data_IF_538550955394
#
_entry.id   IF_538550955394
#
_cell.length_a   1.000
_cell.length_b   1.000
_cell.length_c   1.000
_cell.angle_alpha   90.00
_cell.angle_beta   90.00
_cell.angle_gamma   90.00
#
_symmetry.space_group_name_H-M   'P 1'
#
loop_
_entity.id
_entity.type
_entity.pdbx_description
1 polymer ?
#
# COMPACT_ATOMS: atom_id res chain seq x y z
N UNK A 1 36.08 -0.17 -10.03
CA UNK A 1 35.14 -0.84 -9.04
C UNK A 1 33.76 -0.01 -9.81
N UNK A 2 33.21 -0.86 -10.03
CA UNK A 2 31.56 -0.11 -11.12
C UNK A 2 31.02 -0.36 -9.37
N UNK A 3 30.25 1.05 -9.04
CA UNK A 3 29.30 0.99 -8.57
C UNK A 3 28.36 0.38 -8.84
N UNK A 4 27.76 -0.58 -8.47
CA UNK A 4 26.75 -1.10 -8.95
C UNK A 4 25.18 -0.07 -8.08
N UNK A 5 24.50 0.15 -8.71
CA UNK A 5 23.21 1.31 -8.07
C UNK A 5 23.70 1.24 -6.80
N UNK A 6 24.86 2.63 -6.78
CA UNK A 6 25.35 2.79 -5.02
C UNK A 6 25.48 1.69 -4.39
N UNK A 7 25.65 0.89 -4.37
CA UNK A 7 26.33 0.21 -3.62
C UNK A 7 27.38 -0.48 -4.40
N UNK A 8 28.80 -0.56 -3.44
CA UNK A 8 30.01 -1.05 -3.62
C UNK A 8 30.09 -2.37 -3.59
N UNK A 9 30.74 -3.48 -4.09
CA UNK A 9 30.79 -4.58 -3.94
C UNK A 9 31.82 -4.85 -2.39
N UNK A 10 31.88 -5.70 -1.54
CA UNK A 10 32.01 -5.71 -0.25
C UNK A 10 31.68 -4.70 0.92
N UNK A 11 30.91 -3.68 0.54
CA UNK A 11 30.01 -3.01 1.60
C UNK A 11 29.10 -3.97 2.64
N UNK A 12 28.66 -3.27 4.05
CA UNK A 12 28.21 -4.30 4.55
C UNK A 12 27.10 -3.94 4.97
N UNK A 13 26.14 -4.41 5.00
CA UNK A 13 24.44 -3.57 5.16
C UNK A 13 24.03 -4.70 6.46
N UNK A 14 23.58 -3.84 7.21
CA UNK A 14 22.63 -4.32 8.48
C UNK A 14 21.18 -4.11 8.33
N UNK A 15 20.07 -5.30 8.05
CA UNK A 15 18.86 -5.57 7.81
C UNK A 15 18.09 -5.23 8.96
N UNK A 16 17.41 -4.62 9.23
CA UNK A 16 16.39 -4.17 10.59
C UNK A 16 14.84 -4.78 10.29
N UNK A 17 14.64 -5.60 10.88
CA UNK A 17 13.39 -6.28 10.51
C UNK A 17 13.34 -7.35 9.69
N UNK A 18 12.84 -8.79 9.50
CA UNK A 18 12.99 -10.01 9.03
C UNK A 18 11.56 -10.41 9.18
N UNK A 19 10.30 -9.09 8.97
CA UNK A 19 9.59 -9.41 7.89
C UNK A 19 9.60 -9.46 6.60
N UNK A 20 8.20 -9.15 5.75
CA UNK A 20 8.33 -9.43 4.44
C UNK A 20 9.37 -8.57 3.33
N UNK A 21 9.72 -7.42 3.98
CA UNK A 21 10.47 -6.31 3.06
C UNK A 21 12.12 -6.45 3.69
N UNK A 22 12.21 -7.15 4.61
CA UNK A 22 13.77 -7.15 5.27
C UNK A 22 13.62 -8.71 4.69
N UNK A 23 13.39 -9.53 4.21
CA UNK A 23 13.61 -10.80 3.54
C UNK A 23 13.47 -10.71 2.33
N UNK A 24 13.05 -9.65 1.45
CA UNK A 24 13.24 -9.81 -0.11
C UNK A 24 14.40 -8.27 0.12
N UNK A 25 14.92 -7.76 1.18
CA UNK A 25 16.03 -7.31 1.26
C UNK A 25 17.46 -8.26 0.95
N UNK A 26 17.03 -9.18 2.14
CA UNK A 26 17.85 -10.13 2.03
C UNK A 26 18.08 -11.24 0.92
N UNK A 27 17.18 -11.26 0.33
CA UNK A 27 17.08 -12.24 -1.20
C UNK A 27 17.71 -11.46 -2.50
N UNK A 28 17.73 -9.76 -2.49
CA UNK A 28 18.20 -9.07 -3.45
C UNK A 28 19.48 -8.81 -3.39
N UNK A 29 19.88 -8.23 -2.13
CA UNK A 29 21.10 -8.14 -1.89
C UNK A 29 22.70 -9.31 -1.89
N UNK A 30 21.79 -10.55 -1.68
CA UNK A 30 22.80 -11.83 -1.50
C UNK A 30 22.93 -11.65 -2.87
N UNK A 31 22.75 -11.24 -3.60
CA UNK A 31 23.15 -11.08 -5.32
C UNK A 31 24.34 -10.30 -5.86
N UNK A 32 24.49 -9.33 -5.01
CA UNK A 32 25.29 -7.83 -5.27
C UNK A 32 26.52 -8.00 -4.79
N UNK A 33 27.46 -9.50 -3.71
CA UNK A 33 28.88 -9.64 -3.68
C UNK A 33 28.79 -8.62 -2.50
N UNK A 34 27.86 -8.19 -1.41
CA UNK A 34 27.83 -7.55 -0.12
C UNK A 34 28.11 -8.26 1.09
N UNK A 35 28.35 -8.26 2.35
CA UNK A 35 28.47 -8.57 3.31
C UNK A 35 27.04 -8.11 4.01
N UNK A 36 25.88 -8.89 4.44
CA UNK A 36 24.98 -9.09 5.38
C UNK A 36 24.43 -9.81 6.66
N UNK A 37 24.25 -8.75 7.09
CA UNK A 37 23.72 -8.71 8.44
C UNK A 37 22.00 -8.80 8.64
N UNK A 38 21.59 -8.96 9.75
CA UNK A 38 20.48 -9.20 10.54
C UNK A 38 19.83 -9.11 11.46
N UNK A 39 19.35 -8.02 11.94
CA UNK A 39 18.61 -7.92 13.54
C UNK A 39 17.06 -7.81 13.33
N UNK A 40 16.63 -8.37 14.43
CA UNK A 40 15.00 -8.24 14.57
C UNK A 40 15.04 -7.66 16.17
N UNK A 41 13.82 -7.32 16.96
CA UNK A 41 13.55 -7.12 18.45
C UNK A 41 12.40 -8.27 18.28
N UNK A 42 12.13 -8.95 17.98
CA UNK A 42 11.33 -10.02 18.38
C UNK A 42 11.96 -11.34 18.20
N UNK A 43 11.55 -11.98 19.11
CA UNK A 43 12.10 -13.18 19.89
C UNK A 43 12.54 -14.17 18.92
N UNK A 44 13.52 -14.77 19.08
CA UNK A 44 14.59 -16.21 18.09
C UNK A 44 13.44 -16.80 17.95
N UNK A 45 12.77 -17.21 18.96
CA UNK A 45 11.48 -18.42 18.28
C UNK A 45 10.60 -18.29 17.19
N UNK A 46 10.22 -17.04 17.55
CA UNK A 46 8.87 -16.61 16.64
C UNK A 46 9.90 -16.30 15.15
N UNK A 47 10.50 -15.73 15.26
CA UNK A 47 11.82 -15.57 14.26
C UNK A 47 12.54 -16.86 13.73
N UNK A 48 12.58 -17.70 13.97
CA UNK A 48 13.06 -19.22 13.64
C UNK A 48 13.15 -19.60 11.92
N UNK A 49 11.92 -19.07 11.75
CA UNK A 49 11.75 -19.33 10.04
C UNK A 49 12.28 -18.57 9.54
N UNK A 50 12.15 -16.90 9.62
CA UNK A 50 12.74 -15.76 8.76
C UNK A 50 14.14 -16.24 9.28
N UNK A 51 14.95 -16.14 9.87
CA UNK A 51 16.32 -16.31 10.45
C UNK A 51 16.93 -17.38 9.77
N UNK A 52 16.62 -18.46 9.51
CA UNK A 52 16.48 -19.80 8.75
C UNK A 52 16.78 -19.22 6.89
N UNK A 53 15.49 -18.53 7.20
CA UNK A 53 15.94 -18.26 5.67
C UNK A 53 16.82 -17.08 5.21
N UNK A 54 16.97 -16.17 5.62
CA UNK A 54 17.86 -15.23 6.04
C UNK A 54 19.37 -15.66 5.84
N UNK A 55 20.30 -16.84 6.85
CA UNK A 55 21.33 -17.45 6.90
C UNK A 55 21.43 -18.31 5.75
N UNK A 56 20.07 -18.65 5.14
CA UNK A 56 19.88 -19.72 3.62
C UNK A 56 21.02 -18.38 2.24
N UNK A 57 20.36 -17.59 2.65
CA UNK A 57 20.58 -16.52 1.53
C UNK A 57 22.35 -15.88 1.72
N UNK A 58 22.77 -16.26 2.84
CA UNK A 58 23.99 -15.39 2.98
C UNK A 58 24.34 -14.42 4.64
N UNK A 59 22.65 -14.18 5.13
CA UNK A 59 23.08 -13.07 5.70
C UNK A 59 23.07 -13.54 6.93
N UNK A 60 24.23 -13.47 7.77
CA UNK A 60 24.28 -13.15 9.37
C UNK A 60 23.74 -12.52 10.47
N UNK A 61 22.94 -13.39 11.68
CA UNK A 61 21.61 -13.35 11.56
C UNK A 61 22.76 -12.62 12.90
N UNK A 62 22.34 -11.72 13.64
CA UNK A 62 23.25 -10.85 14.91
C UNK A 62 22.04 -10.36 15.54
N UNK A 63 21.72 -10.91 17.28
CA UNK A 63 20.37 -10.51 17.90
C UNK A 63 20.46 -8.89 18.43
N UNK A 64 19.59 -8.13 18.59
CA UNK A 64 19.42 -6.87 19.07
C UNK A 64 20.88 -6.63 20.24
N UNK A 65 21.08 -7.30 21.22
CA UNK A 65 21.75 -7.05 22.48
C UNK A 65 23.33 -7.57 21.88
N UNK A 66 23.41 -8.27 20.68
CA UNK A 66 25.15 -8.38 20.41
C UNK A 66 25.50 -7.19 19.39
N UNK A 67 24.72 -6.64 18.65
CA UNK A 67 24.54 -5.53 17.49
C UNK A 67 26.40 -4.85 17.57
N UNK A 68 26.35 -4.16 18.89
CA UNK A 68 27.90 -3.55 19.11
C UNK A 68 29.00 -3.95 18.98
N UNK A 69 29.26 -5.58 18.64
CA UNK A 69 30.31 -6.56 18.05
C UNK A 69 30.66 -6.30 16.35
N UNK A 70 28.85 -5.70 15.39
CA UNK A 70 29.19 -5.31 14.15
C UNK A 70 29.10 -3.98 13.92
N UNK A 71 28.91 -2.95 14.46
CA UNK A 71 28.49 -1.88 14.17
C UNK A 71 29.68 -0.64 13.38
N UNK A 72 30.96 -1.29 13.98
CA UNK A 72 32.05 -0.48 13.15
C UNK A 72 32.38 -1.19 11.77
N UNK A 73 31.93 -2.56 11.42
CA UNK A 73 31.84 -2.94 10.26
C UNK A 73 30.82 -2.76 9.12
N UNK A 74 29.50 -2.26 9.38
CA UNK A 74 28.83 -1.95 8.83
C UNK A 74 28.55 0.00 8.35
N UNK A 75 28.58 -0.59 7.05
CA UNK A 75 28.48 0.91 6.09
C UNK A 75 27.15 1.46 5.83
N UNK A 76 26.14 0.78 6.22
CA UNK A 76 24.63 1.04 6.33
C UNK A 76 23.44 0.22 6.52
N UNK A 77 22.62 0.57 7.21
CA UNK A 77 21.65 -0.03 7.50
C UNK A 77 19.96 0.21 7.05
N UNK A 78 19.67 -0.70 6.82
CA UNK A 78 18.02 -0.70 5.69
C UNK A 78 16.97 -1.32 6.62
N UNK A 79 16.14 -0.14 7.33
CA UNK A 79 15.15 -0.80 8.55
C UNK A 79 13.76 -0.78 7.18
N UNK A 80 13.25 -1.76 7.69
CA UNK A 80 11.83 -2.25 7.71
C UNK A 80 10.82 -1.16 7.84
N UNK A 81 9.21 -1.19 7.00
CA UNK A 81 8.75 -0.25 7.21
C UNK A 81 8.26 0.23 8.49
N UNK A 82 7.83 -1.53 9.23
CA UNK A 82 7.42 -1.88 10.39
C UNK A 82 7.85 -1.69 11.70
N UNK A 83 9.33 -1.27 11.45
CA UNK A 83 10.24 -0.52 12.73
C UNK A 83 10.21 0.56 12.46
N UNK A 84 10.14 0.97 14.34
CA UNK A 84 10.26 2.15 14.50
C UNK A 84 11.25 2.66 14.62
N UNK A 85 11.94 4.32 13.82
CA UNK A 85 12.32 4.74 13.53
C UNK A 85 13.44 5.26 14.79
N UNK A 86 12.60 5.03 15.99
CA UNK A 86 13.17 5.72 17.63
C UNK A 86 13.25 4.21 18.42
N UNK A 87 13.55 2.92 17.27
CA UNK A 87 13.51 1.83 17.76
C UNK A 87 15.03 1.95 18.81
N UNK A 88 15.19 1.15 19.80
CA UNK A 88 16.48 1.01 20.57
C UNK A 88 17.63 0.41 19.45
N UNK A 89 17.18 -0.76 18.43
CA UNK A 89 18.38 -0.52 17.45
C UNK A 89 18.62 0.26 17.11
N UNK A 90 17.58 1.21 15.97
CA UNK A 90 17.88 2.12 15.80
C UNK A 90 18.92 3.60 16.12
N UNK A 91 18.58 3.68 17.55
CA UNK A 91 19.47 4.43 18.47
C UNK A 91 21.01 4.22 18.18
N UNK A 92 21.12 2.91 18.59
CA UNK A 92 22.12 2.24 18.53
C UNK A 92 23.24 2.97 17.11
N UNK A 93 22.83 2.32 15.86
CA UNK A 93 23.28 2.75 15.19
C UNK A 93 23.44 4.28 14.73
N UNK A 94 22.64 5.20 15.48
CA UNK A 94 22.93 6.96 15.02
C UNK A 94 24.06 7.18 15.94
N UNK A 95 24.24 6.32 17.53
CA UNK A 95 25.11 6.31 18.63
C UNK A 95 26.68 6.40 17.86
N UNK A 96 26.68 5.53 16.67
CA UNK A 96 27.67 5.06 15.54
C UNK A 96 27.84 5.80 14.41
N UNK A 97 27.26 7.14 13.93
CA UNK A 97 26.89 7.05 12.90
C UNK A 97 27.14 6.52 11.70
N UNK A 98 26.08 5.40 11.82
CA UNK A 98 25.81 4.63 11.16
C UNK A 98 24.35 4.91 10.18
N UNK A 99 24.34 5.58 8.98
CA UNK A 99 23.06 6.18 7.88
C UNK A 99 22.32 4.57 8.04
N UNK A 100 21.07 5.26 8.08
CA UNK A 100 19.82 4.43 8.23
C UNK A 100 18.85 4.78 7.28
N UNK A 101 18.75 3.69 6.40
CA UNK A 101 17.36 4.42 4.83
C UNK A 101 16.72 3.13 5.06
N UNK A 102 15.11 3.31 4.34
CA UNK A 102 14.18 2.29 4.09
C UNK A 102 14.57 1.60 2.81
N UNK A 103 14.11 0.63 2.91
CA UNK A 103 13.25 -0.72 1.45
C UNK A 103 13.83 0.01 0.61
N UNK A 104 12.50 1.20 0.47
CA UNK A 104 12.20 2.01 -0.57
C UNK A 104 13.47 2.74 -1.33
N UNK A 105 14.16 3.69 -0.47
CA UNK A 105 15.25 4.12 -0.55
C UNK A 105 16.50 3.31 -1.57
N UNK A 106 16.94 1.86 -0.53
CA UNK A 106 17.50 0.84 -1.34
C UNK A 106 17.04 0.83 -2.83
N UNK A 107 15.83 0.27 -2.89
CA UNK A 107 15.12 -0.32 -4.37
C UNK A 107 15.37 1.01 -5.22
N UNK A 108 15.14 2.46 -5.07
CA UNK A 108 15.42 3.60 -5.76
C UNK A 108 16.76 3.74 -6.12
N UNK A 109 17.47 3.28 -5.05
CA UNK A 109 19.36 2.94 -5.71
C UNK A 109 19.69 1.95 -6.81
N UNK A 110 18.88 0.66 -6.65
CA UNK A 110 19.14 -0.13 -7.23
C UNK A 110 18.67 -0.01 -8.10
N UNK A 111 17.68 0.40 -8.83
CA UNK A 111 16.23 1.19 -10.08
C UNK A 111 16.88 1.56 -11.09
N UNK A 112 17.26 0.97 -11.93
CA UNK A 112 17.79 1.55 -13.86
C UNK A 112 16.75 2.28 -14.25
N UNK A 113 15.24 1.77 -13.71
CA UNK A 113 14.26 2.56 -14.33
C UNK A 113 13.36 3.96 -13.77
N UNK A 114 13.11 4.66 -14.04
CA UNK A 114 12.37 5.77 -13.75
C UNK A 114 11.36 5.34 -12.76
N UNK A 115 10.71 6.21 -11.90
CA UNK A 115 9.95 5.58 -10.52
C UNK A 115 8.56 7.23 -11.12
N UNK A 116 7.41 6.21 -10.50
CA UNK A 116 6.55 6.83 -10.31
C UNK A 116 5.68 6.23 -9.33
N UNK A 117 5.59 7.07 -7.97
CA UNK A 117 5.50 7.35 -6.64
C UNK A 117 4.11 7.55 -6.56
N UNK A 118 3.57 6.79 -5.75
CA UNK A 118 2.13 7.56 -5.38
C UNK A 118 1.22 7.40 -3.60
N UNK A 119 1.32 8.51 -3.35
CA UNK A 119 0.69 8.69 -1.91
C UNK A 119 -0.06 8.84 -1.37
N UNK A 120 -0.59 8.82 -0.31
CA UNK A 120 -1.82 10.02 0.52
C UNK A 120 -2.83 8.65 1.59
N UNK A 121 -3.58 9.15 2.08
CA UNK A 121 -4.39 8.73 3.37
C UNK A 121 -4.96 7.71 2.64
N UNK A 122 -5.64 7.80 1.74
CA UNK A 122 -6.92 6.84 0.60
C UNK A 122 -6.74 7.08 -0.73
N UNK A 123 -7.19 5.87 -1.20
CA UNK A 123 -7.01 5.61 -2.87
C UNK A 123 -5.54 5.38 -3.71
N UNK A 124 -4.30 5.15 -2.76
CA UNK A 124 -2.95 4.84 -3.01
C UNK A 124 -2.81 3.83 -3.72
N UNK A 125 -3.61 2.65 -3.75
CA UNK A 125 -3.69 1.32 -4.41
C UNK A 125 -4.41 1.31 -5.19
N UNK A 126 -5.61 1.61 -5.39
CA UNK A 126 -6.43 2.43 -6.71
C UNK A 126 -6.16 2.32 -7.83
N UNK A 127 -5.43 3.76 -6.97
CA UNK A 127 -4.19 4.90 -8.01
C UNK A 127 -2.82 3.91 -8.66
N UNK A 128 -2.74 3.28 -7.96
CA UNK A 128 -1.03 2.84 -8.22
C UNK A 128 -1.12 1.82 -9.11
N UNK A 129 -2.50 0.92 -9.28
CA UNK A 129 -2.67 0.06 -10.16
C UNK A 129 -3.35 0.41 -11.30
N UNK A 130 -4.22 1.63 -11.32
CA UNK A 130 -4.62 2.09 -12.52
C UNK A 130 -3.65 2.51 -13.15
N UNK A 131 -2.76 3.45 -12.10
CA UNK A 131 -1.70 4.40 -13.08
C UNK A 131 -0.44 2.88 -14.02
N UNK A 132 -0.73 1.86 -13.45
CA UNK A 132 0.19 0.91 -13.81
C UNK A 132 -0.84 0.25 -15.38
N UNK A 133 -2.04 0.21 -14.92
CA UNK A 133 -3.13 -0.44 -16.14
C UNK A 133 -2.57 0.51 -17.00
N UNK A 134 -2.59 1.60 -17.11
CA UNK A 134 -2.84 2.96 -18.18
C UNK A 134 -1.50 3.24 -18.72
N UNK A 135 0.06 2.67 -18.27
CA UNK A 135 0.96 2.70 -18.95
C UNK A 135 0.95 1.30 -19.66
N UNK A 136 0.64 0.23 -18.93
CA UNK A 136 0.44 -0.90 -19.87
C UNK A 136 -0.36 -0.42 -21.39
N UNK A 137 -1.44 -0.25 -21.10
CA UNK A 137 -2.03 0.07 -22.62
C UNK A 137 -1.54 1.07 -23.27
N UNK A 138 -0.47 1.77 -23.40
CA UNK A 138 0.31 3.09 -23.72
C UNK A 138 1.58 1.85 -24.13
N UNK A 139 1.86 1.02 -24.24
CA UNK A 139 2.60 0.11 -24.39
C UNK A 139 4.25 -0.05 -23.94
N UNK A 140 3.95 0.45 -22.34
CA UNK A 140 5.57 0.38 -21.47
C UNK A 140 5.22 -0.88 -20.55
N UNK A 141 6.78 -0.94 -20.73
CA UNK A 141 7.46 -2.13 -19.76
C UNK A 141 6.92 -1.45 -18.42
N UNK A 142 6.12 -1.90 -17.05
CA UNK A 142 5.53 -1.17 -16.12
C UNK A 142 5.54 -2.63 -15.05
N UNK A 143 6.60 -2.50 -14.28
CA UNK A 143 6.42 -2.95 -12.47
C UNK A 143 5.29 -2.17 -11.50
N UNK A 144 4.69 -2.99 -10.63
CA UNK A 144 4.10 -2.07 -9.78
C UNK A 144 4.32 -2.91 -8.37
N UNK A 145 4.30 -2.29 -7.41
CA UNK A 145 5.00 -2.69 -6.28
C UNK A 145 5.01 -1.33 -5.29
N UNK A 146 5.58 -1.54 -4.07
CA UNK A 146 5.63 -1.04 -2.76
C UNK A 146 5.15 -1.36 -1.79
N UNK A 147 4.42 -0.63 -0.97
CA UNK A 147 3.76 -0.56 0.40
C UNK A 147 2.06 -1.78 0.24
N UNK A 148 2.22 -2.30 -0.75
CA UNK A 148 1.06 -2.90 -1.35
C UNK A 148 1.69 -4.25 -2.62
N UNK A 149 1.22 -5.05 -2.60
CA UNK A 149 1.72 -6.54 -3.83
C UNK A 149 2.74 -6.33 -3.34
N UNK A 150 4.40 -6.57 -4.09
CA UNK A 150 5.32 -7.26 -3.75
C UNK A 150 6.05 -5.87 -2.75
N UNK A 151 7.37 -5.99 -2.12
CA UNK A 151 8.06 -4.78 -1.51
C UNK A 151 9.26 -4.57 -2.97
N UNK A 152 9.31 -3.23 -2.84
CA UNK A 152 9.21 -2.16 -4.50
C UNK A 152 10.81 -2.64 -4.55
N UNK A 153 11.75 -3.58 -3.63
CA UNK A 153 12.63 -4.15 -3.96
C UNK A 153 13.27 -5.39 -4.85
N UNK A 154 11.62 -6.09 -5.06
CA UNK A 154 11.61 -7.31 -6.04
C UNK A 154 10.92 -7.14 -7.11
N UNK A 155 10.47 -5.64 -7.23
CA UNK A 155 10.61 -5.35 -8.87
C UNK A 155 11.51 -4.46 -9.51
N UNK A 156 12.53 -3.78 -8.70
CA UNK A 156 13.66 -2.87 -9.94
C UNK A 156 14.64 -3.63 -10.76
N UNK A 157 14.98 -5.33 -10.15
CA UNK A 157 15.65 -5.37 -10.87
C UNK A 157 15.19 -6.45 -12.17
N UNK A 158 13.81 -6.48 -12.19
CA UNK A 158 12.81 -6.62 -13.45
C UNK A 158 12.83 -5.70 -14.56
N UNK A 159 13.07 -4.72 -14.50
CA UNK A 159 12.70 -3.50 -15.60
C UNK A 159 14.13 -2.68 -15.36
N UNK A 160 14.50 -2.43 -16.93
CA UNK A 160 15.21 -1.79 -17.35
C UNK A 160 15.28 -0.15 -17.61
N UNK A 161 16.33 0.72 -18.34
CA UNK A 161 16.01 2.07 -18.16
C UNK A 161 14.72 2.88 -18.86
N UNK A 162 14.64 1.72 -19.98
CA UNK A 162 13.28 2.41 -20.67
C UNK A 162 11.81 1.80 -20.25
N UNK A 163 11.95 1.04 -19.19
CA UNK A 163 10.43 0.28 -18.49
C UNK A 163 10.23 1.51 -16.94
N UNK A 164 9.24 1.50 -16.52
CA UNK A 164 8.73 2.09 -15.15
C UNK A 164 8.46 1.23 -14.27
N UNK A 165 8.30 1.83 -12.88
CA UNK A 165 8.26 1.03 -11.65
C UNK A 165 7.21 2.17 -11.15
N UNK A 166 5.81 1.30 -10.93
CA UNK A 166 4.65 2.35 -10.01
C UNK A 166 5.08 1.92 -8.85
N UNK A 167 4.79 2.57 -7.47
CA UNK A 167 5.08 2.46 -6.36
C UNK A 167 4.25 2.99 -5.29
N UNK A 168 3.46 2.06 -4.59
CA UNK A 168 2.79 2.56 -3.96
C UNK A 168 3.81 3.26 -2.24
N UNK A 169 4.02 4.21 -2.32
CA UNK A 169 4.80 4.45 -0.83
C UNK A 169 3.51 5.15 0.45
N UNK A 170 3.73 4.04 1.90
CA UNK A 170 3.39 5.28 3.09
C UNK A 170 4.34 6.51 3.10
N UNK A 171 3.65 6.71 4.42
CA UNK A 171 4.09 7.83 5.04
C UNK A 171 5.56 7.29 6.20
N UNK A 172 5.93 5.97 6.70
CA UNK A 172 6.21 5.67 7.14
C UNK A 172 7.79 4.89 6.60
N UNK A 173 7.55 4.80 4.91
CA UNK A 173 8.26 4.52 3.96
C UNK A 173 9.39 6.12 3.84
N UNK A 174 8.49 7.09 3.60
CA UNK A 174 8.84 8.52 3.25
C UNK A 174 9.50 8.76 4.25
N UNK A 175 9.75 8.22 5.85
CA UNK A 175 10.57 9.06 6.45
C UNK A 175 12.09 8.91 6.46
N UNK A 176 11.85 7.49 5.48
CA UNK A 176 13.61 6.86 6.19
C UNK A 176 13.92 7.16 4.71
N UNK A 177 13.67 8.03 3.67
CA UNK A 177 14.08 8.29 2.12
C UNK A 177 15.16 9.00 2.10
N UNK A 178 16.38 9.58 1.49
CA UNK A 178 17.34 10.10 1.56
C UNK A 178 17.72 10.88 0.02
N UNK A 179 17.84 9.75 -1.04
CA UNK A 179 17.87 10.24 -2.35
C UNK A 179 16.87 9.89 -3.09
N UNK A 180 15.69 9.16 -2.86
CA UNK A 180 14.88 8.79 -2.72
C UNK A 180 14.00 9.62 -4.03
N UNK A 181 14.01 9.89 -5.43
CA UNK A 181 13.37 10.89 -6.56
C UNK A 181 12.48 10.24 -7.36
N UNK A 182 11.19 9.88 -7.72
CA UNK A 182 10.41 9.90 -8.39
C UNK A 182 10.04 10.34 -9.28
N UNK A 183 10.06 10.18 -10.71
CA UNK A 183 10.05 11.09 -12.11
C UNK A 183 8.75 11.91 -11.77
N UNK A 184 7.50 10.59 -11.20
CA UNK A 184 6.38 11.36 -11.24
C UNK A 184 6.21 11.05 -9.53
N UNK A 185 5.66 12.55 -8.58
CA UNK A 185 5.52 12.29 -7.35
C UNK A 185 3.85 12.41 -7.54
N UNK A 186 3.18 11.39 -6.95
CA UNK A 186 1.19 11.41 -6.89
C UNK A 186 0.86 11.84 -5.58
N UNK A 187 0.29 13.12 -4.82
CA UNK A 187 -0.26 13.16 -3.31
C UNK A 187 -1.46 13.11 -3.50
N UNK A 188 -2.13 12.25 -3.23
CA UNK A 188 -3.96 12.39 -3.45
C UNK A 188 -4.59 13.25 -2.59
N UNK A 189 -4.32 12.42 -1.32
CA UNK A 189 -5.76 13.34 -0.26
C UNK A 189 -4.47 12.97 0.87
N UNK A 190 -5.31 14.13 2.00
CA UNK A 190 -4.66 13.70 3.73
C UNK A 190 -5.77 14.07 4.54
N UNK A 191 -5.64 13.06 5.36
CA UNK A 191 -7.08 13.14 6.13
C UNK A 191 -6.32 12.65 7.55
N UNK A 192 -7.19 12.77 8.92
CA UNK A 192 -6.66 11.94 10.19
C UNK A 192 -6.38 10.30 9.68
N UNK A 193 -5.48 9.96 10.30
CA UNK A 193 -4.98 8.53 10.28
C UNK A 193 -3.30 8.51 11.05
N UNK A 194 -3.31 7.17 11.36
CA UNK A 194 -2.06 6.98 11.92
C UNK A 194 -1.53 8.57 13.41
N UNK A 195 -2.29 8.79 13.47
CA UNK A 195 -1.92 9.79 15.13
C UNK A 195 -1.79 8.52 16.47
N UNK A 196 -1.54 7.90 16.21
CA UNK A 196 -0.18 6.36 17.44
C UNK A 196 0.75 6.96 16.87
N UNK A 197 1.76 7.18 15.77
CA UNK A 197 2.67 7.58 15.50
C UNK A 197 2.95 8.85 15.07
N UNK A 198 2.25 9.93 14.78
CA UNK A 198 2.21 11.11 14.77
C UNK A 198 1.32 11.92 15.82
N UNK A 199 2.06 12.69 16.28
CA UNK A 199 1.94 14.16 17.13
C UNK A 199 0.94 14.96 16.63
N UNK A 200 0.54 14.70 15.47
CA UNK A 200 -0.23 16.00 14.66
C UNK A 200 -0.16 15.63 13.22
N UNK A 201 -1.40 16.48 12.83
CA UNK A 201 -1.57 16.31 11.09
C UNK A 201 -0.63 16.95 10.59
N UNK A 202 0.03 17.86 11.09
CA UNK A 202 0.99 18.44 10.59
C UNK A 202 2.46 17.74 10.46
N UNK A 203 2.70 17.21 10.97
CA UNK A 203 3.77 16.05 11.06
C UNK A 203 3.70 14.95 10.25
N UNK A 204 1.96 14.42 10.34
CA UNK A 204 1.91 13.14 9.13
C UNK A 204 1.90 14.28 7.77
N UNK A 205 1.56 14.83 7.81
CA UNK A 205 1.51 15.69 6.17
C UNK A 205 3.08 15.79 5.69
N UNK A 206 3.48 16.59 6.95
CA UNK A 206 5.39 16.61 6.49
C UNK A 206 6.29 15.64 6.28
N UNK A 207 5.33 14.11 6.57
CA UNK A 207 6.19 12.84 6.37
C UNK A 207 5.48 12.19 5.12
N UNK A 208 4.60 13.04 4.36
CA UNK A 208 4.06 12.46 3.18
C UNK A 208 4.72 13.62 1.81
N UNK A 209 5.30 14.68 2.22
CA UNK A 209 5.24 15.86 1.31
C UNK A 209 7.01 15.23 0.99
N UNK A 210 7.68 14.44 1.69
CA UNK A 210 8.51 14.17 1.48
C UNK A 210 9.17 13.21 -0.07
N UNK A 211 7.87 12.68 -0.76
CA UNK A 211 7.45 12.12 -1.84
C UNK A 211 8.18 13.03 -2.76
N UNK A 212 8.65 14.28 -2.34
CA UNK A 212 8.34 15.52 -3.82
C UNK A 212 9.83 16.33 -3.39
N UNK A 213 10.81 15.37 -1.99
CA UNK A 213 11.78 15.82 -1.63
C UNK A 213 12.72 16.84 -2.64
N UNK A 214 13.50 14.99 -3.08
CA UNK A 214 14.30 15.28 -3.86
C UNK A 214 13.58 15.54 -5.35
N UNK A 215 12.67 16.10 -5.93
CA UNK A 215 12.54 16.36 -7.64
C UNK A 215 12.98 17.74 -8.00
N UNK A 216 13.57 17.88 -9.32
CA UNK A 216 13.74 19.15 -9.66
C UNK A 216 13.13 19.39 -11.07
N UNK A 217 13.53 20.45 -11.40
CA UNK A 217 12.70 21.09 -12.26
C UNK A 217 12.11 20.32 -13.90
N UNK A 218 12.52 18.67 -13.73
CA UNK A 218 12.54 17.98 -14.83
C UNK A 218 11.56 16.97 -14.50
N UNK A 219 10.95 17.18 -13.03
CA UNK A 219 10.22 16.02 -12.56
C UNK A 219 8.67 16.74 -12.45
N UNK A 220 7.78 15.70 -12.58
CA UNK A 220 6.45 16.08 -11.91
C UNK A 220 5.80 15.69 -10.77
N UNK A 221 4.86 16.70 -10.26
CA UNK A 221 4.24 16.38 -8.86
C UNK A 221 2.69 16.65 -9.33
N UNK A 222 2.18 15.68 -8.94
CA UNK A 222 0.77 15.54 -9.25
C UNK A 222 -0.11 16.07 -7.84
N UNK A 223 -1.24 16.64 -7.48
CA UNK A 223 -1.72 16.46 -6.14
C UNK A 223 -2.90 17.29 -6.43
N UNK A 224 -3.65 17.50 -5.49
CA UNK A 224 -5.20 17.28 -5.40
C UNK A 224 -5.15 18.90 -5.24
N UNK A 225 -5.80 20.11 -5.28
CA UNK A 225 -5.89 21.07 -4.96
C UNK A 225 -7.26 21.47 -4.33
N UNK A 226 -8.31 20.79 -3.93
CA UNK A 226 -9.35 21.01 -3.22
C UNK A 226 -8.96 20.39 -2.11
N UNK A 227 -7.91 19.61 -1.73
CA UNK A 227 -7.40 18.99 -0.36
C UNK A 227 -6.68 20.03 -0.05
N UNK A 228 -6.97 20.45 0.93
CA UNK A 228 -6.23 21.73 2.05
C UNK A 228 -5.33 21.37 2.34
N UNK A 229 -4.26 20.18 2.54
CA UNK A 229 -3.61 20.25 2.88
C UNK A 229 -2.62 20.16 2.04
N UNK A 230 -2.91 19.33 0.79
CA UNK A 230 -1.98 19.29 -0.19
C UNK A 230 -1.71 20.24 -0.80
N UNK A 231 -2.88 21.31 -0.82
CA UNK A 231 -2.99 22.34 -1.78
C UNK A 231 -2.46 23.75 -0.74
N UNK A 232 -2.01 23.34 0.65
CA UNK A 232 -1.10 24.15 1.22
C UNK A 232 0.38 24.03 1.41
N UNK A 233 1.00 23.06 0.97
CA UNK A 233 2.01 22.59 0.48
C UNK A 233 2.79 24.31 0.09
N UNK A 234 4.01 24.56 1.05
CA UNK A 234 4.73 25.76 0.97
C UNK A 234 5.56 25.66 -0.24
N UNK A 235 5.27 25.40 -1.54
CA UNK A 235 6.00 25.32 -2.45
C UNK A 235 7.44 26.31 -2.78
N UNK A 236 8.04 26.96 -1.55
CA UNK A 236 9.07 27.98 -1.89
C UNK A 236 9.78 28.15 -1.00
N UNK A 237 9.52 27.28 0.58
CA UNK A 237 10.42 27.59 1.72
C UNK A 237 10.34 26.06 2.36
N UNK A 238 12.14 26.09 2.52
CA UNK A 238 11.98 24.82 3.88
C UNK A 238 12.30 23.95 3.07
N UNK A 239 12.23 22.36 3.99
CA UNK A 239 12.62 21.19 3.46
C UNK A 239 11.52 20.65 2.79
N UNK A 240 10.60 21.28 2.17
CA UNK A 240 9.81 20.91 1.36
C UNK A 240 9.21 21.41 0.32
N UNK A 241 10.53 22.26 0.02
CA UNK A 241 10.50 23.11 -1.29
C UNK A 241 10.40 21.93 -2.29
N UNK A 242 9.06 21.82 -3.44
CA UNK A 242 8.84 20.99 -4.18
C UNK A 242 9.87 21.73 -5.50
N UNK A 243 10.46 21.73 -6.49
CA UNK A 243 11.19 22.50 -7.70
C UNK A 243 10.24 21.72 -9.00
N UNK A 244 9.96 20.68 -8.72
CA UNK A 244 9.18 19.92 -9.58
C UNK A 244 7.79 20.93 -10.65
N UNK A 245 7.70 20.30 -11.85
CA UNK A 245 6.75 20.85 -12.34
C UNK A 245 5.42 20.23 -11.75
N UNK A 246 4.37 21.11 -11.66
CA UNK A 246 2.91 20.82 -11.42
C UNK A 246 2.04 20.44 -12.00
N UNK A 247 1.38 19.66 -11.55
CA UNK A 247 -0.17 19.23 -12.24
C UNK A 247 -1.44 18.83 -11.59
N UNK A 248 -1.85 20.19 -10.96
CA UNK A 248 -3.34 20.10 -10.37
C UNK A 248 -4.24 19.59 -10.73
N UNK A 249 -5.29 18.32 -10.30
CA UNK A 249 -6.56 17.98 -10.17
C UNK A 249 -7.21 18.80 -8.89
N UNK A 250 -8.35 19.36 -9.86
CA UNK A 250 -9.63 19.95 -9.11
C UNK A 250 -11.30 19.57 -9.75
N UNK A 251 -12.18 19.37 -9.28
CA UNK A 251 -13.66 19.70 -9.14
C UNK A 251 -13.66 20.65 -8.77
N UNK A 252 -13.47 21.55 -7.60
CA UNK A 252 -13.96 22.82 -7.37
C UNK A 252 -13.42 23.97 -7.62
N UNK A 253 -12.09 24.20 -8.46
CA UNK A 253 -11.09 24.88 -9.52
C UNK A 253 -11.00 24.69 -10.51
N UNK A 254 -11.65 24.31 -11.94
CA UNK A 254 -11.34 23.84 -12.44
C UNK A 254 -10.46 24.83 -13.73
N UNK A 255 -10.87 25.75 -13.74
CA UNK A 255 -9.65 26.98 -14.06
C UNK A 255 -8.12 27.17 -13.65
N UNK A 256 -7.94 26.42 -12.27
CA UNK A 256 -6.86 26.06 -11.88
C UNK A 256 -5.87 24.41 -11.76
N UNK A 257 -6.60 23.97 -12.67
CA UNK A 257 -6.06 23.11 -12.69
C UNK A 257 -5.80 21.96 -14.06
N UNK A 258 -4.84 21.48 -14.19
CA UNK A 258 -4.60 20.17 -15.28
C UNK A 258 -5.79 19.36 -15.75
N UNK A 259 -6.49 18.97 -15.09
CA UNK A 259 -7.52 17.98 -14.92
C UNK A 259 -8.65 18.70 -13.86
N UNK A 260 -9.27 18.91 -14.73
CA UNK A 260 -11.26 18.92 -14.33
C UNK A 260 -12.15 17.91 -14.85
N UNK A 261 -13.60 18.42 -14.08
CA UNK A 261 -14.59 17.95 -14.58
C UNK A 261 -15.42 19.03 -15.23
N UNK A 262 -15.74 19.06 -16.97
CA UNK A 262 -16.92 19.54 -17.30
C UNK A 262 -17.90 18.78 -18.27
N UNK A 263 -19.12 19.70 -17.64
CA UNK A 263 -20.20 18.89 -18.72
C UNK A 263 -20.58 17.45 -18.34
N UNK A 264 -19.97 16.30 -17.29
CA UNK A 264 -19.66 15.26 -16.88
C UNK A 264 -18.20 14.57 -18.11
N UNK A 265 -17.70 15.64 -18.17
CA UNK A 265 -16.47 15.34 -18.99
C UNK A 265 -14.84 15.35 -18.47
N UNK A 266 -14.30 14.66 -17.95
CA UNK A 266 -12.72 14.48 -17.76
C UNK A 266 -12.39 15.49 -18.59
N UNK A 267 -11.83 16.67 -18.24
CA UNK A 267 -11.05 17.75 -19.28
C UNK A 267 -9.18 17.60 -18.94
N UNK A 268 -8.54 17.61 -19.80
CA UNK A 268 -6.96 17.49 -19.67
C UNK A 268 -6.46 19.38 -19.99
N UNK A 269 -6.30 20.48 -19.63
CA UNK A 269 -5.60 21.56 -19.97
C UNK A 269 -4.17 21.40 -19.81
N UNK A 270 -3.38 20.98 -20.63
CA UNK A 270 -2.00 21.14 -20.79
C UNK A 270 -1.35 21.89 -20.12
N UNK A 271 -0.51 22.28 -19.21
CA UNK A 271 0.57 23.20 -18.71
C UNK A 271 1.01 24.14 -19.54
N UNK A 272 1.44 23.34 -20.90
CA UNK A 272 2.37 24.41 -22.10
C UNK A 272 1.78 24.49 -23.23
N UNK A 273 1.42 25.79 -23.49
CA UNK A 273 1.32 26.48 -24.57
C UNK A 273 0.30 26.13 -25.43
N UNK A 274 -0.51 25.27 -25.50
CA UNK A 274 -1.44 24.98 -26.75
C UNK A 274 -2.51 25.13 -25.43
N UNK A 275 -3.62 26.25 -26.33
CA UNK A 275 -4.90 26.60 -24.93
C UNK A 275 -6.17 25.55 -25.16
N UNK A 276 -5.91 24.75 -25.66
CA UNK A 276 -7.20 23.90 -26.20
C UNK A 276 -6.67 22.61 -25.01
N UNK A 277 -8.22 22.78 -24.41
CA UNK A 277 -8.52 21.85 -23.24
C UNK A 277 -8.71 20.65 -23.89
N UNK A 278 -8.30 19.11 -23.82
CA UNK A 278 -8.84 18.40 -24.50
C UNK A 278 -9.62 17.16 -23.42
N UNK A 279 -10.61 16.84 -24.33
CA UNK A 279 -11.61 16.00 -23.49
C UNK A 279 -10.94 14.61 -23.62
N UNK A 280 -10.65 13.45 -22.40
CA UNK A 280 -10.28 12.70 -21.53
C UNK A 280 -11.55 12.04 -22.24
N UNK A 281 -11.88 11.74 -21.00
CA UNK A 281 -13.15 10.42 -20.89
C UNK A 281 -14.39 11.01 -20.41
N UNK A 282 -15.61 11.04 -20.85
CA UNK A 282 -17.03 10.90 -19.74
C UNK A 282 -17.12 10.46 -18.78
N UNK A 283 -17.51 10.54 -17.24
CA UNK A 283 -17.22 9.90 -16.32
C UNK A 283 -17.56 8.84 -16.02
N UNK A 284 -18.70 8.32 -16.84
CA UNK A 284 -19.54 7.03 -16.82
C UNK A 284 -18.50 5.98 -17.68
N UNK A 285 -17.98 6.81 -18.39
CA UNK A 285 -16.73 5.96 -19.38
C UNK A 285 -15.70 5.06 -17.77
N UNK A 286 -15.62 5.70 -16.68
CA UNK A 286 -14.75 5.31 -15.55
C UNK A 286 -15.64 4.15 -14.79
N UNK A 287 -14.98 3.12 -14.71
CA UNK A 287 -15.55 1.80 -13.90
C UNK A 287 -14.84 1.63 -12.27
N UNK A 288 -15.38 3.14 -11.91
CA UNK A 288 -14.74 3.56 -10.49
C UNK A 288 -15.81 4.31 -10.06
N UNK A 289 -16.80 3.87 -9.30
CA UNK A 289 -18.38 4.94 -8.90
C UNK A 289 -17.62 5.96 -7.97
N UNK A 290 -18.01 7.06 -7.42
CA UNK A 290 -17.80 7.34 -6.24
C UNK A 290 -17.10 8.90 -7.02
N UNK A 291 -16.97 9.80 -6.06
CA UNK A 291 -16.13 11.14 -6.34
C UNK A 291 -14.57 10.95 -6.12
N UNK A 292 -14.21 10.09 -4.86
CA UNK A 292 -13.34 9.97 -4.50
C UNK A 292 -11.78 9.12 -5.81
N UNK A 293 -12.93 8.46 -6.31
CA UNK A 293 -12.76 7.60 -7.75
C UNK A 293 -12.44 8.26 -8.42
N UNK A 294 -12.94 9.03 -8.75
CA UNK A 294 -12.80 10.20 -9.85
C UNK A 294 -11.72 11.16 -9.62
N UNK A 295 -11.59 11.46 -8.50
CA UNK A 295 -9.92 11.93 -8.26
C UNK A 295 -9.13 10.92 -8.28
N UNK A 296 -9.10 9.85 -7.90
CA UNK A 296 -7.87 9.08 -8.47
C UNK A 296 -7.65 8.69 -9.73
N UNK A 297 -8.64 8.96 -10.54
CA UNK A 297 -8.82 8.45 -11.74
C UNK A 297 -7.74 9.34 -12.63
N UNK A 298 -8.11 10.86 -11.71
CA UNK A 298 -7.62 12.11 -12.64
C UNK A 298 -6.21 12.36 -11.95
N UNK A 299 -5.74 11.61 -10.49
CA UNK A 299 -4.55 11.91 -10.70
C UNK A 299 -3.67 10.48 -11.53
N UNK A 300 -4.34 9.46 -11.69
CA UNK A 300 -3.90 8.68 -12.66
C UNK A 300 -3.60 8.88 -13.83
N UNK A 301 -3.95 9.73 -14.77
CA UNK A 301 -3.97 9.83 -15.87
C UNK A 301 -3.49 11.03 -16.16
N UNK A 302 -3.24 11.94 -14.80
CA UNK A 302 -2.21 13.02 -14.70
C UNK A 302 -0.61 12.92 -15.00
N UNK A 303 -0.56 11.62 -14.17
CA UNK A 303 0.78 10.67 -13.91
C UNK A 303 1.22 10.12 -15.32
N UNK A 304 0.19 9.61 -16.09
CA UNK A 304 0.54 9.33 -17.21
C UNK A 304 0.49 10.21 -18.24
N UNK A 305 -0.27 11.18 -18.58
CA UNK A 305 0.18 12.15 -19.15
C UNK A 305 1.47 12.62 -19.03
N UNK A 306 1.77 13.14 -18.13
CA UNK A 306 3.43 13.49 -17.61
C UNK A 306 4.80 13.10 -18.21
N UNK A 307 3.99 11.34 -18.65
CA UNK A 307 5.43 10.54 -19.06
C UNK A 307 5.33 9.92 -20.43
N UNK A 308 4.36 11.21 -21.10
CA UNK A 308 4.19 11.11 -22.72
C UNK A 308 3.49 9.86 -22.98
N UNK A 309 2.35 9.81 -22.53
CA UNK A 309 1.26 8.76 -23.01
C UNK A 309 0.12 9.44 -23.13
N UNK A 310 -0.52 8.99 -24.44
CA UNK A 310 -1.39 9.88 -25.52
C UNK A 310 -2.83 10.32 -24.83
N UNK A 311 -3.46 10.73 -24.63
CA UNK A 311 -4.94 11.05 -24.49
C UNK A 311 -5.96 9.87 -24.90
N UNK A 312 -5.38 10.07 -26.52
CA UNK A 312 -6.68 8.95 -27.16
C UNK A 312 -6.11 7.28 -26.29
N UNK A 313 -5.20 7.43 -26.17
CA UNK A 313 -4.94 6.10 -25.78
C UNK A 313 -5.72 5.87 -24.24
N UNK A 314 -5.45 6.59 -23.52
CA UNK A 314 -5.82 6.86 -22.04
C UNK A 314 -7.16 6.56 -22.09
N UNK A 315 -7.96 7.66 -22.74
CA UNK A 315 -9.12 7.31 -23.33
C UNK A 315 -10.22 6.24 -22.98
N UNK A 316 -9.52 5.32 -23.95
CA UNK A 316 -9.60 3.79 -24.40
C UNK A 316 -9.40 3.08 -22.64
N UNK A 317 -7.84 3.29 -22.36
CA UNK A 317 -7.58 2.37 -21.22
C UNK A 317 -8.24 2.55 -19.86
N UNK A 318 -8.55 3.66 -19.65
CA UNK A 318 -9.46 3.83 -18.51
C UNK A 318 -10.62 3.13 -18.10
N UNK A 319 -11.33 3.11 -19.36
CA UNK A 319 -13.05 2.16 -19.37
C UNK A 319 -12.53 0.79 -19.16
N UNK A 320 -11.23 0.16 -19.33
CA UNK A 320 -11.31 -1.08 -19.16
C UNK A 320 -10.16 -1.74 -17.75
N UNK A 321 -10.30 -0.60 -17.32
CA UNK A 321 -9.45 -0.96 -15.67
C UNK A 321 -10.60 -1.42 -15.04
N UNK A 322 -10.13 -2.73 -14.54
CA UNK A 322 -10.85 -3.69 -13.33
C UNK A 322 -10.09 -3.07 -11.97
N UNK A 323 -10.36 -2.38 -10.99
CA UNK A 323 -10.11 -2.42 -9.46
C UNK A 323 -9.93 -4.38 -9.14
N UNK A 324 -8.30 -4.53 -8.11
CA UNK A 324 -8.26 -5.46 -8.11
C UNK A 324 -9.23 -6.09 -7.29
N UNK A 325 -10.35 -7.22 -7.90
CA UNK A 325 -11.08 -7.89 -7.00
C UNK A 325 -10.71 -8.73 -6.04
N UNK A 326 -11.70 -8.38 -5.15
CA UNK A 326 -11.27 -9.27 -3.49
C UNK A 326 -9.94 -8.77 -2.90
N UNK A 327 -9.43 -7.65 -3.21
CA UNK A 327 -8.85 -6.85 -2.21
C UNK A 327 -9.31 -5.65 -1.53
N UNK A 328 -9.42 -5.38 -0.18
CA UNK A 328 -10.75 -4.86 0.13
C UNK A 328 -10.94 -3.72 -0.80
N UNK A 329 -12.19 -5.11 -1.39
CA UNK A 329 -13.31 -4.51 -2.54
C UNK A 329 -14.46 -4.05 -1.69
N UNK A 330 -14.88 -2.87 -1.66
CA UNK A 330 -16.39 -2.51 -1.17
C UNK A 330 -17.57 -3.28 -2.02
N UNK A 331 -18.05 -3.96 -2.01
CA UNK A 331 -19.07 -4.45 -2.88
C UNK A 331 -20.67 -3.57 -3.09
N UNK A 332 -21.25 -3.53 -2.04
CA UNK A 332 -21.99 -2.97 -1.08
C UNK A 332 -22.29 -1.31 -0.09
N UNK A 333 -23.11 -0.80 0.04
CA UNK A 333 -23.26 -0.14 1.12
C UNK A 333 -24.89 -0.55 1.45
N UNK A 334 -25.86 -1.52 2.20
CA UNK A 334 -27.03 -1.73 2.26
C UNK A 334 -27.34 -1.34 4.10
N UNK A 335 -28.49 -0.56 3.80
CA UNK A 335 -28.77 0.11 5.49
C UNK A 335 -27.99 0.87 6.24
N UNK A 336 -26.93 1.19 5.54
CA UNK A 336 -25.94 1.53 6.08
C UNK A 336 -24.44 0.95 6.71
N UNK A 337 -24.93 -0.31 6.18
CA UNK A 337 -23.71 -1.08 6.43
C UNK A 337 -22.56 -0.97 4.78
N UNK A 338 -21.46 -0.92 5.09
CA UNK A 338 -20.26 -1.43 4.65
C UNK A 338 -20.08 -2.82 3.44
N UNK A 339 -20.30 -3.58 2.71
CA UNK A 339 -19.62 -4.70 2.80
C UNK A 339 -18.41 -4.43 1.59
N UNK A 340 -17.45 -5.13 2.27
CA UNK A 340 -15.79 -5.28 2.01
C UNK A 340 -15.42 -6.75 1.82
N UNK A 341 -15.07 -7.41 0.63
CA UNK A 341 -14.44 -8.22 -0.11
C UNK A 341 -12.68 -8.10 -0.12
N UNK A 342 -11.96 -8.88 0.57
CA UNK A 342 -10.97 -8.68 1.08
C UNK A 342 -10.41 -10.32 1.09
N UNK A 343 -10.90 -11.49 0.26
CA UNK A 343 -11.23 -12.96 0.01
C UNK A 343 -9.26 -12.93 0.05
N UNK A 344 -8.74 -12.28 -0.57
CA UNK A 344 -7.08 -12.64 -0.75
C UNK A 344 -6.37 -12.19 0.26
N UNK A 345 -6.87 -11.95 1.68
CA UNK A 345 -6.14 -12.32 2.64
C UNK A 345 -5.71 -13.30 3.20
N UNK A 346 -5.28 -14.13 3.04
CA UNK A 346 -5.21 -15.61 3.02
C UNK A 346 -3.98 -15.79 4.40
N UNK A 347 -3.42 -14.98 4.73
CA UNK A 347 -2.62 -15.01 5.76
C UNK A 347 -3.01 -14.24 7.46
N UNK A 348 -3.14 -14.69 8.65
CA UNK A 348 -3.34 -13.59 9.67
C UNK A 348 -2.50 -12.11 9.91
N UNK A 349 -1.80 -12.35 9.30
CA UNK A 349 -0.80 -10.90 8.91
C UNK A 349 -1.68 -10.08 7.77
N UNK A 350 -2.41 -10.96 6.98
CA UNK A 350 -3.18 -10.11 6.22
C UNK A 350 -4.63 -9.33 6.88
N UNK A 351 -5.05 -9.75 7.50
CA UNK A 351 -6.28 -9.66 8.15
C UNK A 351 -5.93 -8.32 8.99
N UNK A 352 -4.87 -8.74 9.84
CA UNK A 352 -4.53 -7.41 11.07
C UNK A 352 -4.32 -6.17 9.91
N UNK A 353 -3.72 -6.05 9.07
CA UNK A 353 -3.56 -5.06 7.84
C UNK A 353 -4.76 -4.62 7.51
N UNK A 354 -5.95 -5.58 6.97
CA UNK A 354 -7.24 -5.03 6.61
C UNK A 354 -8.29 -4.58 7.83
N UNK A 355 -7.72 -5.05 8.98
CA UNK A 355 -8.75 -4.61 10.26
C UNK A 355 -8.47 -3.06 10.52
N UNK A 356 -6.82 -2.90 10.60
CA UNK A 356 -6.58 -1.36 10.40
C UNK A 356 -6.85 -0.13 10.00
N UNK A 357 -6.88 -0.64 8.65
CA UNK A 357 -8.38 0.14 7.64
C UNK A 357 -9.28 1.10 7.98
N UNK A 358 -9.78 0.22 9.06
CA UNK A 358 -11.12 1.18 9.23
C UNK A 358 -11.59 1.71 10.57
N UNK A 359 -11.41 3.06 10.51
CA UNK A 359 -11.41 3.67 11.92
C UNK A 359 -12.98 3.71 12.22
N UNK A 360 -13.81 2.92 12.23
CA UNK A 360 -14.98 2.14 12.62
C UNK A 360 -15.49 0.86 12.53
N UNK A 361 -16.37 0.40 13.07
CA UNK A 361 -16.41 -0.98 13.89
C UNK A 361 -16.73 -2.11 12.65
N UNK A 362 -15.81 -3.01 12.92
CA UNK A 362 -15.71 -4.23 11.95
C UNK A 362 -16.71 -5.57 12.70
N UNK A 363 -17.21 -5.88 11.71
CA UNK A 363 -17.76 -7.46 12.07
C UNK A 363 -16.57 -8.44 10.52
N UNK A 364 -16.12 -9.03 11.07
CA UNK A 364 -15.31 -10.06 10.44
C UNK A 364 -15.69 -11.33 10.01
N UNK A 365 -15.37 -11.51 9.18
CA UNK A 365 -15.64 -13.24 8.56
C UNK A 365 -14.20 -13.50 8.29
N UNK A 366 -14.36 -14.87 8.98
CA UNK A 366 -12.46 -15.02 9.32
C UNK A 366 -12.82 -16.28 8.74
N UNK A 367 -11.83 -17.58 8.48
CA UNK A 367 -11.33 -19.04 8.53
C UNK A 367 -11.41 -19.69 7.23
N UNK A 368 -11.37 -20.75 7.13
CA UNK A 368 -10.91 -21.87 6.00
C UNK A 368 -9.36 -22.36 6.39
N UNK A 369 -8.98 -22.65 5.17
CA UNK A 369 -7.75 -24.20 5.58
C UNK A 369 -6.74 -23.09 6.09
N UNK A 370 -6.30 -23.46 7.12
CA UNK A 370 -4.60 -23.20 8.12
C UNK A 370 -3.48 -23.39 7.54
N UNK A 371 -2.53 -22.29 7.13
CA UNK A 371 -1.26 -22.60 6.82
C UNK A 371 -0.34 -22.92 7.73
N UNK A 372 -0.82 -23.98 9.13
CA UNK A 372 0.23 -23.63 10.17
C UNK A 372 0.36 -22.55 10.70
N UNK A 373 0.21 -21.85 10.70
CA UNK A 373 0.07 -19.71 11.24
C UNK A 373 -0.91 -19.88 12.45
N UNK A 374 -0.19 -19.39 13.04
CA UNK A 374 -1.42 -19.34 14.81
C UNK A 374 -2.49 -17.48 14.32
N UNK A 375 -3.66 -17.70 14.48
CA UNK A 375 -4.60 -16.75 14.70
C UNK A 375 -4.27 -15.90 16.45
N UNK A 376 -3.44 -15.96 16.98
CA UNK A 376 -3.43 -15.58 18.26
C UNK A 376 -3.13 -14.15 17.89
N UNK A 377 -2.07 -13.68 16.79
CA UNK A 377 -2.46 -11.79 16.74
C UNK A 377 -3.34 -11.48 16.33
N UNK A 378 -4.40 -12.18 15.46
CA UNK A 378 -5.40 -11.67 15.02
C UNK A 378 -6.41 -11.56 15.96
N UNK A 379 -6.62 -12.40 17.18
CA UNK A 379 -7.09 -12.18 18.36
C UNK A 379 -6.80 -11.30 19.19
N UNK A 380 -5.43 -11.15 19.42
CA UNK A 380 -5.15 -9.90 19.88
C UNK A 380 -5.65 -8.12 19.53
N UNK A 381 -5.32 -8.29 18.18
CA UNK A 381 -6.03 -7.32 17.11
C UNK A 381 -7.19 -7.28 17.35
N UNK A 382 -8.29 -8.38 17.52
CA UNK A 382 -9.41 -8.32 17.60
C UNK A 382 -9.93 -7.51 19.15
N UNK A 383 -9.30 -8.23 20.02
CA UNK A 383 -9.68 -7.74 21.21
C UNK A 383 -8.83 -6.30 21.73
N UNK A 384 -7.92 -5.56 20.96
CA UNK A 384 -7.72 -4.25 21.15
C UNK A 384 -8.48 -3.36 20.31
N UNK A 385 -9.38 -3.34 19.59
CA UNK A 385 -10.37 -2.73 18.56
C UNK A 385 -11.33 -2.79 18.70
N UNK A 386 -11.86 -1.91 17.91
CA UNK A 386 -13.59 -1.79 17.74
C UNK A 386 -14.38 -2.98 17.26
N UNK A 387 -13.37 -4.40 17.41
CA UNK A 387 -14.33 -5.12 16.14
C UNK A 387 -15.86 -5.39 17.20
N UNK A 388 -16.70 -5.51 16.42
CA UNK A 388 -18.27 -5.79 16.96
C UNK A 388 -18.71 -7.16 17.09
N UNK A 389 -18.20 -7.94 16.19
CA UNK A 389 -18.34 -9.52 15.40
C UNK A 389 -17.46 -10.20 15.16
N UNK A 390 -17.23 -10.83 15.17
CA UNK A 390 -16.41 -12.28 14.07
C UNK A 390 -17.54 -13.32 14.04
N UNK A 391 -17.24 -13.98 12.33
CA UNK A 391 -18.26 -14.88 12.05
C UNK A 391 -16.50 -15.96 11.55
N UNK A 392 -16.99 -16.56 12.22
CA UNK A 392 -15.78 -17.80 11.68
C UNK A 392 -16.33 -18.95 11.04
N UNK A 393 -15.44 -19.54 9.78
CA UNK A 393 -15.93 -19.83 8.55
C UNK A 393 -15.07 -21.36 8.43
N UNK A 394 -14.81 -22.56 7.49
CA UNK A 394 -14.03 -23.31 7.32
C UNK A 394 -13.55 -24.22 8.48
N UNK A 395 -12.18 -25.03 8.17
CA UNK A 395 -11.76 -25.88 8.89
C UNK A 395 -10.93 -25.44 10.05
N UNK A 396 -10.65 -23.56 10.17
CA UNK A 396 -10.31 -22.90 11.55
C UNK A 396 -11.81 -22.34 12.02
N UNK A 397 -12.54 -22.72 11.98
CA UNK A 397 -13.02 -21.94 12.76
C UNK A 397 -13.20 -22.16 14.23
N UNK A 398 -13.44 -23.36 14.51
CA UNK A 398 -12.98 -23.92 16.02
C UNK A 398 -11.97 -23.62 16.76
N UNK A 399 -10.81 -23.44 16.09
CA UNK A 399 -9.72 -22.33 16.75
C UNK A 399 -10.28 -21.06 16.80
N UNK A 400 -10.30 -20.06 15.86
CA UNK A 400 -10.45 -19.13 16.17
C UNK A 400 -11.56 -18.71 16.79
N UNK A 401 -13.01 -19.52 17.22
CA UNK A 401 -14.06 -19.33 17.93
C UNK A 401 -13.78 -19.69 19.55
N UNK A 402 -12.50 -20.32 19.31
CA UNK A 402 -12.12 -20.84 21.35
C UNK A 402 -11.15 -19.82 21.15
N UNK A 403 -10.40 -19.05 20.75
CA UNK A 403 -9.35 -18.07 21.07
C UNK A 403 -10.01 -16.87 21.42
N UNK A 404 -11.34 -16.46 20.81
CA UNK A 404 -11.97 -15.25 20.76
C UNK A 404 -12.74 -14.87 22.16
N UNK A 405 -12.47 -13.72 22.75
CA UNK A 405 -12.94 -13.47 24.22
C UNK A 405 -13.37 -11.55 23.89
N UNK A 406 -14.42 -11.40 24.97
CA UNK A 406 -14.68 -10.07 25.09
C UNK A 406 -15.80 -9.34 23.52
N UNK A 407 -15.94 -10.12 22.68
CA UNK A 407 -16.39 -10.08 21.68
C UNK A 407 -17.68 -11.41 20.92
N UNK A 408 -18.58 -11.29 20.43
CA UNK A 408 -19.70 -11.64 19.94
C UNK A 408 -18.52 -12.60 18.85
N UNK A 409 -18.40 -14.01 18.88
CA UNK A 409 -18.31 -15.32 18.01
C UNK A 409 -19.17 -15.77 17.80
N UNK A 410 -19.34 -16.13 16.38
CA UNK A 410 -20.76 -17.35 15.50
C UNK A 410 -19.86 -18.36 14.63
N UNK A 411 -19.86 -19.21 14.87
CA UNK A 411 -19.27 -20.11 13.52
C UNK A 411 -20.52 -19.62 11.86
N UNK A 412 -20.03 -20.30 11.10
CA UNK A 412 -20.67 -19.96 10.07
C UNK A 412 -20.47 -21.60 8.78
N UNK A 413 -21.24 -22.31 8.42
CA UNK A 413 -21.07 -23.36 7.59
C UNK A 413 -21.29 -22.65 5.73
N UNK A 414 -21.62 -21.73 5.53
CA UNK A 414 -21.55 -21.05 4.15
C UNK A 414 -21.26 -19.40 4.12
N UNK A 415 -20.85 -18.90 3.41
CA UNK A 415 -20.62 -17.67 3.21
C UNK A 415 -22.18 -16.48 3.21
N UNK A 416 -22.84 -17.42 3.50
CA UNK A 416 -24.25 -16.74 2.88
C UNK A 416 -25.24 -16.45 4.35
N UNK A 417 -24.90 -17.30 5.04
CA UNK A 417 -25.03 -17.87 6.26
C UNK A 417 -24.02 -16.95 7.36
N UNK A 418 -22.92 -16.76 6.80
CA UNK A 418 -21.85 -16.03 7.12
C UNK A 418 -22.30 -14.24 7.73
N UNK A 419 -23.18 -14.13 5.86
CA UNK A 419 -23.20 -12.94 5.42
C UNK A 419 -24.45 -12.43 6.56
N UNK A 420 -25.65 -13.11 6.40
CA UNK A 420 -26.75 -13.31 7.39
C UNK A 420 -26.62 -12.56 9.15
N UNK A 421 -25.78 -13.55 9.60
CA UNK A 421 -25.31 -13.54 10.89
C UNK A 421 -24.42 -12.48 10.71
N UNK A 422 -23.89 -11.80 9.63
CA UNK A 422 -22.71 -10.39 10.26
C UNK A 422 -24.06 -9.51 9.94
N UNK A 423 -24.98 -9.10 8.81
CA UNK A 423 -26.11 -8.38 8.83
C UNK A 423 -27.14 -8.04 10.17
N UNK A 424 -27.12 -9.58 11.01
CA UNK A 424 -27.93 -9.17 12.28
C UNK A 424 -27.09 -8.89 13.27
N UNK A 425 -25.72 -8.90 13.47
CA UNK A 425 -24.94 -8.41 14.23
C UNK A 425 -24.42 -6.41 13.83
N UNK A 426 -24.86 -6.37 12.55
CA UNK A 426 -24.26 -5.07 12.10
C UNK A 426 -25.16 -3.89 12.51
N UNK A 427 -24.38 -2.56 12.84
CA UNK A 427 -25.45 -1.52 13.12
C UNK A 427 -25.10 -0.83 11.66
N UNK A 428 -25.66 0.65 11.98
CA UNK A 428 -25.46 1.65 10.32
C UNK A 428 -24.20 2.48 11.04
N UNK A 429 -23.35 2.39 10.64
CA UNK A 429 -21.54 2.99 10.37
C UNK A 429 -20.90 1.71 9.98
N UNK A 430 -21.17 0.72 10.41
CA UNK A 430 -20.33 -0.47 10.66
C UNK A 430 -19.94 -1.24 8.96
N UNK A 431 -18.79 -2.36 9.09
CA UNK A 431 -18.26 -2.44 8.32
C UNK A 431 -18.63 -4.25 8.34
N UNK A 432 -19.07 -4.69 7.35
CA UNK A 432 -18.56 -5.74 7.37
C UNK A 432 -17.59 -6.69 6.69
N UNK A 433 -17.09 -7.70 6.77
CA UNK A 433 -15.64 -7.48 6.29
C UNK A 433 -15.00 -8.80 5.86
N UNK A 434 -15.35 -9.52 4.71
CA UNK A 434 -14.12 -10.83 4.56
C UNK A 434 -13.15 -11.04 4.67
N UNK A 435 -12.45 -10.82 5.55
CA UNK A 435 -10.62 -10.85 5.36
C UNK A 435 -10.79 -12.17 6.28
N UNK A 436 -10.09 -13.26 5.50
CA UNK A 436 -10.51 -15.29 5.76
C UNK A 436 -9.23 -15.45 6.92
N UNK A 437 -7.86 -14.46 6.68
CA UNK A 437 -6.58 -14.95 7.55
C UNK A 437 -5.97 -16.32 6.83
N UNK A 438 -6.91 -17.20 5.97
CA UNK A 438 -6.63 -18.98 5.59
C UNK A 438 -6.92 -18.95 4.48
N UNK A 439 -6.21 -19.83 3.47
CA UNK A 439 -6.18 -20.78 2.28
C UNK A 439 -8.08 -20.71 1.90
N UNK A 440 -8.44 -21.15 1.01
CA UNK A 440 -10.10 -20.89 0.52
C UNK A 440 -9.87 -22.46 0.65
N UNK A 441 -9.33 -23.17 0.48
CA UNK A 441 -8.89 -24.59 -0.58
C UNK A 441 -9.86 -25.71 0.41
N UNK A 442 -10.52 -25.28 1.37
CA UNK A 442 -11.72 -26.75 2.50
C UNK A 442 -12.46 -26.02 1.93
N UNK A 443 -13.00 -24.95 1.33
CA UNK A 443 -14.09 -24.67 1.15
C UNK A 443 -14.89 -24.31 -0.25
N UNK A 444 -13.68 -24.06 -0.76
CA UNK A 444 -13.76 -22.97 -2.30
C UNK A 444 -12.71 -23.81 -3.41
N UNK A 445 -12.81 -23.42 -4.27
CA UNK A 445 -11.84 -23.64 -5.50
C UNK A 445 -10.60 -22.67 -5.33
N UNK A 446 -10.68 -20.91 -5.21
CA UNK A 446 -10.00 -20.27 -5.38
C UNK A 446 -10.38 -19.33 -4.21
N UNK A 447 -9.05 -18.09 -4.29
CA UNK A 447 -9.73 -16.66 -3.07
C UNK A 447 -10.65 -16.40 -3.65
N UNK A 448 -10.28 -16.19 -5.12
CA UNK A 448 -11.26 -15.36 -6.16
C UNK A 448 -12.67 -16.15 -5.72
N UNK A 449 -12.70 -17.63 -6.18
CA UNK A 449 -14.72 -18.05 -5.84
C UNK A 449 -14.51 -18.13 -4.75
N UNK A 450 -13.76 -17.78 -3.70
CA UNK A 450 -14.27 -16.97 -2.10
C UNK A 450 -14.94 -15.81 -2.22
N UNK A 451 -14.17 -15.17 -2.49
CA UNK A 451 -15.10 -13.75 -3.24
C UNK A 451 -16.18 -13.14 -4.07
N UNK A 452 -16.12 -14.43 -5.28
CA UNK A 452 -17.25 -13.98 -6.07
C UNK A 452 -18.62 -14.72 -5.39
N UNK A 453 -18.20 -14.88 -4.22
CA UNK A 453 -19.82 -16.10 -3.39
C UNK A 453 -20.00 -15.00 -2.39
N UNK A 454 -19.12 -14.34 -2.20
CA UNK A 454 -19.34 -13.46 -0.89
C UNK A 454 -20.16 -12.33 -1.58
N UNK A 455 -19.77 -12.03 -2.81
CA UNK A 455 -20.29 -10.54 -3.40
C UNK A 455 -21.54 -11.29 -3.73
N UNK A 456 -21.75 -12.66 -4.36
CA UNK A 456 -23.09 -12.76 -4.93
C UNK A 456 -23.97 -12.82 -3.42
N UNK A 457 -23.53 -13.61 -2.28
CA UNK A 457 -24.09 -13.63 -0.87
C UNK A 457 -24.82 -12.13 -0.85
N UNK A 458 -23.84 -10.79 -0.97
CA UNK A 458 -23.93 -9.65 -0.28
C UNK A 458 -25.17 -9.12 -1.48
N UNK A 459 -25.08 -8.98 -2.58
CA UNK A 459 -25.87 -8.80 -3.46
C UNK A 459 -27.35 -9.19 -3.31
N UNK A 460 -27.41 -11.11 -2.98
CA UNK A 460 -28.68 -11.39 -2.86
C UNK A 460 -29.36 -10.50 -1.64
N UNK A 461 -28.81 -9.80 -0.40
CA UNK A 461 -29.17 -9.07 0.08
C UNK A 461 -30.05 -8.00 0.01
N UNK A 462 -29.88 -7.38 -1.01
CA UNK A 462 -30.45 -6.53 -1.90
C UNK A 462 -31.72 -6.64 -2.77
N UNK A 463 -31.87 -7.84 -2.87
CA UNK A 463 -33.51 -8.30 -3.30
C UNK A 463 -34.80 -8.27 -2.28
N UNK A 464 -35.51 -7.27 -2.99
CA UNK A 464 -36.21 -7.35 -1.80
C UNK A 464 -36.73 -9.17 -1.25
N UNK A 465 -36.85 -9.06 -0.04
CA UNK A 465 -37.25 -10.34 0.92
C UNK A 465 -38.72 -10.38 0.53
N UNK A 466 -39.29 -11.48 -0.71
CA UNK A 466 -40.66 -11.73 -1.00
C UNK A 466 -41.44 -10.92 -2.01
N UNK A 467 -41.49 -11.24 -3.33
CA UNK A 467 -43.22 -10.73 -4.13
C UNK A 467 -43.63 -12.09 -3.84
#
# INVERSE_FOLDING_TARGET
>A
MSEIFGLRRGESLLIIGLGRSGLACVEVLSQFGVTLYATDEESEERLRPAIATAQRLGAQFVPPADLRSILGAVDCAVLSPGVGPTSPVVRRLHERNVPVVGEIELAYRLCSAPIIAVTGTKGKSTTTALIGHLLRACGRDVRVGGNIGNPLIKEVGGVGPDGWVVAEVSSFQLETIRSFKPRVAVLLNLSPDHLDRYHSMEEYAQAKYRIAANQGMTDWFVGDLDDPYVAALDWRRGETRVLARQLWLSLDHPDQAAMYLRDDTLIYAPPTGDPRPIPIVARDGIRLPGEHNLRNAMAALLAALAVGCEAATLREAIGSFEPMSHRLQTLAEIDGVTYVDDSKSTTPASVIAALRTFDRPVILIAGGRSKGTSFSPVLDEISGRGVRGVIAIGEAAPEILGGIQGVTALPAASLEEAVDRARELAQRGDVVLLSPGCASFDMFASAEARGDRFADAVAALRAPAGA
#
